data_IF_032800252800
#
_entry.id   IF_032800252800
#
_cell.length_a   1.000
_cell.length_b   1.000
_cell.length_c   1.000
_cell.angle_alpha   90.00
_cell.angle_beta   90.00
_cell.angle_gamma   90.00
#
_symmetry.space_group_name_H-M   'P 1'
#
loop_
_entity.id
_entity.type
_entity.pdbx_description
1 polymer ?
#
# COMPACT_ATOMS: atom_id res chain seq x y z
N UNK A 1 -2.24 13.51 10.94
CA UNK A 1 -2.83 12.23 10.26
C UNK A 1 -2.28 11.22 10.40
N UNK A 2 -2.67 9.96 10.79
CA UNK A 2 -1.95 8.89 10.90
C UNK A 2 -2.38 7.68 10.14
N UNK A 3 -1.54 6.64 9.38
CA UNK A 3 -2.09 6.08 8.15
C UNK A 3 -1.35 4.83 8.60
N UNK A 4 -2.15 3.66 8.19
CA UNK A 4 -1.43 2.62 8.10
C UNK A 4 -1.70 1.81 7.26
N UNK A 5 -0.57 1.71 7.25
CA UNK A 5 0.42 0.94 5.49
C UNK A 5 1.10 0.24 6.00
N UNK A 6 1.09 -0.89 5.00
CA UNK A 6 1.63 -2.14 5.70
C UNK A 6 1.92 -2.56 4.15
N UNK A 7 3.16 -3.27 4.00
CA UNK A 7 3.96 -3.20 3.01
C UNK A 7 3.62 -5.01 2.92
N UNK A 8 3.20 -5.73 2.17
CA UNK A 8 2.89 -7.44 1.71
C UNK A 8 3.56 -8.14 0.60
N UNK A 9 4.31 -9.29 1.09
CA UNK A 9 4.84 -9.72 -0.14
C UNK A 9 3.53 -10.90 -1.02
N UNK A 10 2.72 -10.28 -1.69
CA UNK A 10 1.96 -11.21 -2.73
C UNK A 10 2.56 -12.32 -3.36
N UNK A 11 1.24 -13.42 -3.13
CA UNK A 11 1.74 -14.71 -3.55
C UNK A 11 3.09 -15.82 -3.05
N UNK A 12 3.43 -15.22 -2.20
CA UNK A 12 4.29 -15.88 -0.90
C UNK A 12 3.74 -16.23 0.34
N UNK A 13 4.27 -17.09 1.05
CA UNK A 13 3.92 -17.76 2.85
C UNK A 13 5.43 -17.50 3.03
N UNK A 14 6.63 -17.01 2.27
CA UNK A 14 7.88 -16.51 3.03
C UNK A 14 7.80 -14.88 2.74
N UNK A 15 8.86 -14.22 3.75
CA UNK A 15 9.46 -12.75 3.53
C UNK A 15 10.50 -13.01 2.58
N UNK A 16 10.47 -11.90 1.74
CA UNK A 16 11.30 -11.84 0.55
C UNK A 16 11.30 -12.27 -0.95
N UNK A 17 9.80 -13.17 -0.74
CA UNK A 17 9.22 -13.68 -1.85
C UNK A 17 7.75 -13.18 -2.45
N UNK A 18 8.31 -13.68 -3.81
CA UNK A 18 6.61 -13.24 -4.15
C UNK A 18 6.71 -11.33 -5.15
N UNK A 19 5.69 -11.11 -5.12
CA UNK A 19 5.34 -9.24 -5.57
C UNK A 19 5.27 -8.86 -4.30
N UNK A 20 6.54 -7.46 -4.07
CA UNK A 20 6.13 -6.96 -2.49
C UNK A 20 5.10 -5.86 -2.70
N UNK A 21 3.96 -5.39 -2.38
CA UNK A 21 3.20 -4.30 -2.58
C UNK A 21 2.77 -3.47 -1.18
N UNK A 22 2.28 -2.36 -1.49
CA UNK A 22 1.62 -1.46 -0.74
C UNK A 22 0.49 -1.53 -0.20
N UNK A 23 0.00 -1.40 1.19
CA UNK A 23 -1.43 -1.29 1.35
C UNK A 23 -1.82 -0.76 2.17
N UNK A 24 -2.61 0.70 2.10
CA UNK A 24 -3.21 1.63 2.99
C UNK A 24 -4.27 1.01 3.08
N UNK A 25 -5.10 1.09 4.57
CA UNK A 25 -5.87 0.49 5.30
C UNK A 25 -6.79 2.25 5.51
N UNK A 26 -8.15 2.31 5.63
CA UNK A 26 -8.74 2.96 6.16
C UNK A 26 -8.77 4.12 4.76
N UNK A 27 -8.78 3.95 3.90
CA UNK A 27 -8.07 5.07 2.69
C UNK A 27 -9.41 5.74 2.39
N UNK A 28 -10.51 5.64 2.38
CA UNK A 28 -11.83 6.32 2.22
C UNK A 28 -11.43 8.05 2.67
N UNK A 29 -11.10 8.28 3.26
CA UNK A 29 -10.63 9.95 2.88
C UNK A 29 -9.29 10.42 2.60
N UNK A 30 -8.61 9.32 1.69
CA UNK A 30 -7.65 9.63 1.26
C UNK A 30 -8.03 10.43 -0.11
N UNK A 31 -7.14 11.55 -0.94
CA UNK A 31 -7.42 11.63 -1.95
C UNK A 31 -6.80 10.78 -3.77
N UNK A 32 -7.28 11.34 -4.56
CA UNK A 32 -6.21 10.04 -5.51
C UNK A 32 -4.77 10.93 -5.71
N UNK A 33 -4.56 12.49 -5.24
CA UNK A 33 -3.14 12.79 -5.60
C UNK A 33 -2.58 12.31 -4.11
N UNK A 34 -2.82 12.21 -2.67
CA UNK A 34 -2.10 11.76 -1.75
C UNK A 34 -2.16 10.01 -2.26
N UNK A 35 -3.16 9.51 -2.97
CA UNK A 35 -2.82 7.76 -3.03
C UNK A 35 -1.18 8.30 -3.59
N UNK A 36 -1.02 8.81 -4.97
CA UNK A 36 -0.21 8.98 -5.82
C UNK A 36 0.94 9.07 -5.41
N UNK A 37 1.21 9.83 -4.29
CA UNK A 37 2.06 10.41 -3.29
C UNK A 37 2.68 9.85 -2.39
N UNK A 38 1.72 8.77 -1.98
CA UNK A 38 1.93 7.17 -0.81
C UNK A 38 2.82 6.41 -1.85
N UNK A 39 2.26 6.29 -3.03
CA UNK A 39 2.57 4.86 -3.53
C UNK A 39 3.97 5.39 -4.10
N UNK A 40 4.16 6.71 -4.56
CA UNK A 40 5.65 6.88 -5.00
C UNK A 40 6.40 6.95 -3.90
N UNK A 41 6.34 7.33 -2.32
CA UNK A 41 7.12 7.19 -1.02
C UNK A 41 7.47 5.83 -1.17
N UNK A 42 6.41 4.65 -1.30
CA UNK A 42 6.65 2.80 -1.10
C UNK A 42 7.32 2.89 -2.00
N UNK A 43 7.19 3.40 -3.21
CA UNK A 43 8.58 3.10 -4.16
C UNK A 43 8.34 1.34 -4.60
N UNK A 44 7.11 0.74 -4.71
CA UNK A 44 7.12 -0.96 -4.92
C UNK A 44 6.48 -0.41 -6.39
N UNK A 45 5.83 -1.47 -7.06
CA UNK A 45 5.07 -1.70 -8.76
C UNK A 45 4.16 -1.20 -7.89
N UNK A 46 2.87 -1.95 -6.85
CA UNK A 46 1.90 -1.17 -6.71
C UNK A 46 1.61 -0.70 -5.41
N UNK A 47 0.56 0.23 -4.68
CA UNK A 47 0.21 0.34 -3.65
C UNK A 47 -1.64 0.48 -3.22
N UNK A 48 -2.25 -0.42 -3.02
CA UNK A 48 -3.48 -0.59 -2.95
C UNK A 48 -3.74 0.16 -1.82
N UNK A 49 -5.30 0.69 -2.15
CA UNK A 49 -6.31 1.45 -1.28
C UNK A 49 -7.49 0.30 -0.55
N UNK A 50 -7.39 0.11 0.43
CA UNK A 50 -8.63 -0.53 0.92
C UNK A 50 -10.00 0.76 2.01
N UNK A 51 -10.85 0.46 1.83
CA UNK A 51 -11.87 1.21 2.37
C UNK A 51 -12.86 0.53 2.43
N UNK A 52 -13.48 0.58 3.99
CA UNK A 52 -14.80 -0.32 4.85
C UNK A 52 -15.21 0.88 4.66
#
# INVERSE_FOLDING_TARGET
>A
MELNIYQVDAFSDKAFGGNPAGVVLDAKYLTEDIMQNIAKEMNLSETAKASQ
#
